data_IF_005932449500
#
_entry.id   IF_005932449500
#
_cell.length_a   1.000
_cell.length_b   1.000
_cell.length_c   1.000
_cell.angle_alpha   90.00
_cell.angle_beta   90.00
_cell.angle_gamma   90.00
#
_symmetry.space_group_name_H-M   'P 1'
#
loop_
_entity.id
_entity.type
_entity.pdbx_description
1 polymer ?
#
# COMPACT_ATOMS: atom_id res chain seq x y z
N UNK A 1 22.97 1.30 14.22
CA UNK A 1 22.02 0.10 13.92
C UNK A 1 20.57 1.07 12.81
N UNK A 2 20.53 1.56 11.56
CA UNK A 2 19.75 2.21 11.23
C UNK A 2 18.33 1.37 11.33
N UNK A 3 16.86 1.00 12.01
CA UNK A 3 16.57 0.15 11.48
C UNK A 3 15.98 0.91 9.74
N UNK A 4 15.50 0.01 9.29
CA UNK A 4 14.88 0.10 7.49
C UNK A 4 13.52 0.79 8.08
N UNK A 5 13.26 2.04 8.29
CA UNK A 5 12.01 2.33 8.59
C UNK A 5 10.99 2.41 7.68
N UNK A 6 10.33 0.70 7.84
CA UNK A 6 9.16 0.45 6.98
C UNK A 6 8.09 1.94 7.86
N UNK A 7 7.58 2.35 6.67
CA UNK A 7 6.73 3.42 6.72
C UNK A 7 5.11 2.42 7.44
N UNK A 8 4.88 3.10 8.46
CA UNK A 8 3.67 2.26 8.97
C UNK A 8 2.33 2.82 8.10
N UNK A 9 1.54 1.24 8.45
CA UNK A 9 0.20 1.51 7.61
C UNK A 9 -0.29 2.65 7.73
N UNK A 10 -0.64 3.12 9.01
CA UNK A 10 -1.07 4.61 9.65
C UNK A 10 -0.71 5.68 9.17
N UNK A 11 0.75 5.55 9.08
CA UNK A 11 1.42 6.68 8.68
C UNK A 11 1.24 7.07 7.15
N UNK A 12 0.61 5.88 6.38
CA UNK A 12 0.41 5.94 4.72
C UNK A 12 -1.37 6.18 4.77
N UNK A 13 -2.30 5.79 5.03
CA UNK A 13 -3.40 6.33 5.33
C UNK A 13 -3.42 7.70 5.19
N UNK A 14 -2.59 8.41 6.68
CA UNK A 14 -2.71 9.76 6.84
C UNK A 14 -2.19 10.42 5.78
N UNK A 15 -1.03 10.24 5.30
CA UNK A 15 -0.67 10.67 3.85
C UNK A 15 -1.59 10.72 2.91
N UNK A 16 -2.59 9.50 2.23
CA UNK A 16 -3.53 9.65 1.40
C UNK A 16 -5.06 10.62 1.90
N UNK A 17 -5.16 10.10 2.99
CA UNK A 17 -6.52 11.31 3.92
C UNK A 17 -6.20 12.66 3.47
N UNK A 18 -4.99 13.03 4.18
CA UNK A 18 -4.21 14.69 3.69
C UNK A 18 -4.16 14.94 2.46
N UNK A 19 -3.56 14.01 1.87
CA UNK A 19 -3.89 14.91 0.02
C UNK A 19 -5.07 14.59 -0.61
N UNK A 20 -5.99 13.76 -0.14
CA UNK A 20 -6.65 13.37 -0.52
C UNK A 20 -7.48 15.17 -1.23
N UNK A 21 -8.96 15.15 -1.76
CA UNK A 21 -9.56 16.70 -1.31
C UNK A 21 -10.02 16.96 -0.72
N UNK A 22 -10.17 15.79 0.66
CA UNK A 22 -10.68 16.35 2.01
C UNK A 22 -9.79 16.95 2.66
N UNK A 23 -8.26 16.75 2.61
CA UNK A 23 -7.35 17.00 3.26
C UNK A 23 -6.70 18.14 2.69
N UNK A 24 -7.11 18.21 1.51
CA UNK A 24 -6.50 19.79 0.65
C UNK A 24 -4.82 20.04 0.88
N UNK A 25 -4.28 19.38 1.49
CA UNK A 25 -2.58 19.77 1.54
C UNK A 25 -2.18 19.32 0.72
N UNK A 26 -0.78 20.43 0.49
CA UNK A 26 0.29 20.33 -0.11
C UNK A 26 0.93 18.84 0.11
N UNK A 27 1.82 18.51 -0.53
CA UNK A 27 3.23 17.53 -0.39
C UNK A 27 3.99 17.73 0.47
N UNK A 28 4.18 19.16 0.30
CA UNK A 28 5.46 19.68 1.37
C UNK A 28 4.38 19.94 2.80
N UNK A 29 3.03 20.52 3.53
CA UNK A 29 2.60 20.34 4.47
C UNK A 29 2.52 19.11 4.94
N UNK A 30 2.22 17.98 4.30
CA UNK A 30 2.40 16.73 4.88
C UNK A 30 3.77 16.55 5.29
N UNK A 31 4.22 16.41 4.69
CA UNK A 31 5.68 15.63 5.14
C UNK A 31 6.29 16.81 5.98
N UNK A 32 6.25 17.72 6.54
CA UNK A 32 6.37 18.42 7.41
C UNK A 32 5.71 17.91 8.80
N UNK A 33 4.11 17.82 8.60
CA UNK A 33 3.25 17.52 9.23
C UNK A 33 3.55 16.24 10.07
N UNK A 34 3.93 15.19 9.49
CA UNK A 34 3.97 13.80 9.96
C UNK A 34 5.34 13.56 9.77
N UNK A 35 6.65 14.97 9.85
CA UNK A 35 8.13 14.88 9.64
C UNK A 35 8.36 13.52 9.31
N UNK A 36 8.19 13.66 7.80
CA UNK A 36 8.50 12.68 6.98
C UNK A 36 9.26 13.02 5.47
N UNK A 37 10.19 12.47 4.57
CA UNK A 37 10.82 13.04 3.66
C UNK A 37 9.39 13.40 2.80
N UNK A 38 9.64 14.44 1.52
CA UNK A 38 9.02 14.59 0.54
C UNK A 38 8.63 13.49 -0.46
N UNK A 39 9.51 12.77 0.02
CA UNK A 39 9.90 11.40 -1.51
C UNK A 39 9.06 10.59 -1.10
N UNK A 40 9.29 10.61 0.51
CA UNK A 40 8.85 9.41 1.05
C UNK A 40 6.88 9.44 0.47
N UNK A 41 6.22 10.68 0.78
CA UNK A 41 5.11 11.14 0.63
C UNK A 41 4.67 11.07 -0.82
N UNK A 42 5.51 11.12 -1.90
CA UNK A 42 5.54 11.12 -3.15
C UNK A 42 5.06 9.63 -3.51
N UNK A 43 6.47 8.80 -3.27
CA UNK A 43 6.26 7.18 -3.80
C UNK A 43 5.15 6.58 -3.01
N UNK A 44 4.48 6.70 -1.88
CA UNK A 44 3.19 6.80 -1.36
C UNK A 44 1.92 6.62 -2.19
N UNK A 45 2.13 8.19 -2.87
CA UNK A 45 0.99 8.64 -3.66
C UNK A 45 1.11 8.00 -4.89
N UNK A 46 2.52 7.77 -5.48
CA UNK A 46 2.50 7.02 -7.08
C UNK A 46 2.17 6.08 -6.92
N UNK A 47 2.26 5.09 -5.55
CA UNK A 47 1.65 3.40 -5.32
C UNK A 47 0.61 3.85 -5.18
N UNK A 48 -0.42 4.15 -4.58
CA UNK A 48 -1.27 4.36 -4.37
C UNK A 48 -2.44 4.95 -5.62
N UNK A 49 -2.19 5.44 -6.33
CA UNK A 49 -2.11 5.84 -7.78
C UNK A 49 -2.39 4.92 -8.37
N UNK A 50 -1.30 4.01 -8.46
CA UNK A 50 -0.62 3.02 -9.35
C UNK A 50 -1.78 1.62 -9.30
N UNK A 51 -2.40 2.05 -7.68
CA UNK A 51 -3.47 0.91 -8.25
C UNK A 51 -5.29 1.39 -7.96
N UNK A 52 -5.24 2.57 -8.01
CA UNK A 52 -6.46 3.25 -8.78
C UNK A 52 -7.20 3.97 -7.67
N UNK A 53 -6.27 4.49 -6.50
CA UNK A 53 -6.57 6.06 -5.58
C UNK A 53 -6.50 7.11 -6.49
N UNK A 54 -7.71 7.79 -6.77
CA UNK A 54 -8.13 8.95 -7.23
C UNK A 54 -8.17 10.18 -6.07
N UNK A 55 -7.02 10.96 -5.98
CA UNK A 55 -6.74 12.21 -4.42
C UNK A 55 -7.99 13.14 -4.88
N UNK A 56 -8.91 13.06 -6.38
CA UNK A 56 -9.60 14.27 -6.67
C UNK A 56 -10.98 13.86 -6.69
N UNK A 57 -11.34 12.91 -6.53
CA UNK A 57 -12.60 11.83 -6.22
C UNK A 57 -13.48 12.89 -4.82
N UNK A 58 -14.19 13.87 -4.98
CA UNK A 58 -15.31 14.27 -4.23
C UNK A 58 -15.26 13.34 -2.56
N UNK A 59 -15.56 11.47 -2.59
CA UNK A 59 -15.77 11.29 -1.83
C UNK A 59 -14.31 10.45 -0.97
N UNK A 60 -13.66 10.81 0.00
CA UNK A 60 -13.33 9.79 0.44
C UNK A 60 -13.12 8.34 0.69
N UNK A 61 -12.51 7.89 -0.15
CA UNK A 61 -12.28 6.23 0.19
C UNK A 61 -11.00 5.83 -0.12
N UNK A 62 -10.50 5.32 1.47
CA UNK A 62 -8.96 5.11 1.42
C UNK A 62 -9.23 3.12 1.87
N UNK A 63 -9.16 2.33 0.65
CA UNK A 63 -9.56 0.85 1.03
C UNK A 63 -8.16 0.48 1.01
N UNK A 64 -8.13 -0.84 2.36
CA UNK A 64 -6.79 -1.43 2.22
C UNK A 64 -5.92 -1.56 1.14
N UNK A 65 -6.05 -2.00 -0.14
CA UNK A 65 -5.63 -1.82 -1.11
C UNK A 65 -4.59 -0.77 -1.55
N UNK A 66 -5.05 0.27 -1.20
CA UNK A 66 -4.06 1.51 -1.32
C UNK A 66 -2.54 1.56 -0.55
N UNK A 67 -2.78 1.60 0.94
CA UNK A 67 -2.00 1.47 1.49
C UNK A 67 -0.92 0.02 1.81
N UNK A 68 -1.75 -0.94 1.48
CA UNK A 68 -1.03 -2.19 2.05
C UNK A 68 -0.19 -2.55 1.27
N UNK A 69 0.92 -3.44 2.19
CA UNK A 69 2.18 -3.98 0.94
C UNK A 69 1.87 -4.93 -0.11
N UNK A 70 1.81 -5.02 -1.38
CA UNK A 70 1.45 -6.00 -1.83
C UNK A 70 2.47 -7.03 -1.77
N UNK A 71 1.49 -8.91 -1.68
CA UNK A 71 2.52 -9.56 -1.44
C UNK A 71 3.86 -9.84 -1.86
N UNK A 72 4.75 -9.74 -0.81
CA UNK A 72 6.11 -10.07 -1.39
C UNK A 72 6.25 -11.53 -2.21
N UNK A 73 6.81 -11.22 -3.26
CA UNK A 73 7.16 -12.25 -4.41
C UNK A 73 8.54 -12.87 -3.75
N UNK A 74 8.24 -13.41 -2.45
CA UNK A 74 9.20 -14.35 -2.00
C UNK A 74 10.02 -15.04 -3.09
N UNK A 75 11.11 -15.79 -2.98
CA UNK A 75 11.58 -17.34 -3.68
C UNK A 75 10.59 -18.00 -4.08
N UNK A 76 9.87 -18.39 -5.28
CA UNK A 76 9.26 -19.25 -4.96
C UNK A 76 9.76 -20.76 -3.71
N UNK A 77 8.80 -21.30 -3.02
CA UNK A 77 9.51 -22.55 -2.46
C UNK A 77 9.06 -23.51 -3.44
N UNK A 78 10.29 -24.24 -3.22
CA UNK A 78 10.26 -25.45 -4.14
C UNK A 78 9.25 -26.43 -3.63
N UNK A 79 8.41 -26.27 -5.13
CA UNK A 79 7.17 -27.87 -4.59
C UNK A 79 8.19 -28.84 -4.01
N UNK A 80 8.04 -29.67 -2.59
CA UNK A 80 8.47 -30.82 -2.77
C UNK A 80 6.98 -31.45 -2.91
N UNK A 81 6.71 -32.71 -3.77
CA UNK A 81 5.93 -33.49 -4.80
C UNK A 81 4.59 -33.50 -4.29
N UNK A 82 3.59 -33.85 -5.20
CA UNK A 82 2.37 -33.47 -4.74
C UNK A 82 1.56 -35.10 -4.29
N UNK A 83 1.02 -34.67 -2.96
CA UNK A 83 -0.05 -35.69 -2.41
C UNK A 83 -1.13 -35.95 -2.91
N UNK A 84 -1.08 -37.17 -3.68
CA UNK A 84 -1.80 -37.54 -5.02
C UNK A 84 -3.48 -37.50 -4.34
N UNK A 85 -3.52 -36.74 -2.96
CA UNK A 85 -5.15 -37.18 -2.73
C UNK A 85 -5.98 -35.76 -2.77
N UNK A 86 -5.99 -34.88 -3.33
CA UNK A 86 -6.34 -33.98 -4.08
C UNK A 86 -7.40 -33.80 -5.30
N UNK A 87 -6.83 -34.24 -5.94
CA UNK A 87 -6.90 -34.23 -7.62
C UNK A 87 -8.73 -35.21 -8.14
N UNK A 88 -8.71 -35.82 -7.03
CA UNK A 88 -10.27 -36.60 -7.35
C UNK A 88 -11.65 -36.07 -7.17
N UNK A 89 -11.39 -35.13 -6.32
CA UNK A 89 -12.80 -34.45 -5.66
C UNK A 89 -13.27 -33.28 -7.00
N UNK A 90 -12.97 -33.30 -7.86
CA UNK A 90 -13.05 -31.83 -9.08
C UNK A 90 -13.55 -32.61 -10.41
N UNK A 91 -13.63 -33.86 -10.26
CA UNK A 91 -14.21 -34.26 -11.83
C UNK A 91 -15.19 -35.48 -11.17
N UNK A 92 -16.63 -34.94 -10.99
CA UNK A 92 -18.00 -35.22 -11.08
C UNK A 92 -18.21 -35.20 -12.57
#
# INVERSE_FOLDING_TARGET
>A
MTPTKRTDSATRVAVLALRSRAGGRTTREVAESLSIPVRTVDEILRRAKDRGFDPTNPLLTILPEYYEDAPRSGRPKKRTEPTAEDVVSKVC
#
